data_IF_791469291406
#
_entry.id   IF_791469291406
#
_cell.length_a   1.000
_cell.length_b   1.000
_cell.length_c   1.000
_cell.angle_alpha   90.00
_cell.angle_beta   90.00
_cell.angle_gamma   90.00
#
_symmetry.space_group_name_H-M   'P 1'
#
loop_
_entity.id
_entity.type
_entity.pdbx_description
1 polymer ?
#
# COMPACT_ATOMS: atom_id res chain seq x y z
N UNK A 1 -7.65 -5.73 -8.71
CA UNK A 1 -6.92 -3.88 -8.37
C UNK A 1 -8.01 -3.26 -8.80
N UNK A 2 -7.96 -3.24 -9.87
CA UNK A 2 -9.18 -2.36 -10.77
C UNK A 2 -10.51 -2.00 -10.12
N UNK A 3 -11.26 -3.49 -10.16
CA UNK A 3 -12.54 -3.34 -9.43
C UNK A 3 -12.47 -3.13 -8.00
N UNK A 4 -11.63 -3.34 -6.95
CA UNK A 4 -12.10 -2.46 -5.83
C UNK A 4 -11.86 -1.30 -5.99
N UNK A 5 -10.71 -0.73 -6.61
CA UNK A 5 -10.56 0.85 -6.71
C UNK A 5 -12.20 1.40 -7.37
N UNK A 6 -12.99 1.03 -8.25
CA UNK A 6 -14.09 1.22 -8.41
C UNK A 6 -14.92 1.21 -7.61
N UNK A 7 -14.81 0.44 -6.83
CA UNK A 7 -15.71 -0.39 -5.91
C UNK A 7 -15.83 0.99 -4.76
N UNK A 8 -14.20 1.17 -4.14
CA UNK A 8 -14.52 2.67 -3.49
C UNK A 8 -14.84 3.79 -3.55
N UNK A 9 -15.00 4.34 -5.22
CA UNK A 9 -16.09 5.02 -6.20
C UNK A 9 -17.44 4.95 -5.27
N UNK A 10 -18.12 4.00 -6.30
CA UNK A 10 -19.46 3.36 -5.68
C UNK A 10 -19.65 3.47 -4.46
N UNK A 11 -18.96 3.09 -3.45
CA UNK A 11 -19.58 3.21 -2.26
C UNK A 11 -19.63 4.57 -1.74
N UNK A 12 -19.07 5.04 -2.02
CA UNK A 12 -19.54 6.98 -1.95
C UNK A 12 -20.84 7.37 -2.32
N UNK A 13 -21.02 6.71 -3.57
CA UNK A 13 -22.35 7.07 -4.48
C UNK A 13 -23.42 6.60 -3.83
N UNK A 14 -23.15 4.90 -3.00
CA UNK A 14 -24.20 4.11 -2.72
C UNK A 14 -24.98 4.92 -1.56
N UNK A 15 -26.36 4.72 -1.72
CA UNK A 15 -27.93 4.78 -0.70
C UNK A 15 -28.68 4.44 -0.58
N UNK A 16 -29.26 4.27 0.76
CA UNK A 16 -30.42 2.57 0.99
C UNK A 16 -31.10 2.54 0.11
N UNK A 17 -31.40 3.44 -1.00
CA UNK A 17 -32.43 3.81 -1.87
C UNK A 17 -32.00 3.22 -3.11
N UNK A 18 -30.21 3.39 -3.23
CA UNK A 18 -29.52 3.63 -4.36
C UNK A 18 -28.44 2.49 -4.08
N UNK A 19 -28.45 1.17 -4.01
CA UNK A 19 -27.16 0.40 -3.33
C UNK A 19 -26.08 0.40 -4.44
N UNK A 20 -24.91 0.60 -4.74
CA UNK A 20 -24.41 0.30 -5.26
C UNK A 20 -22.73 0.05 -4.38
N UNK A 21 -23.15 -1.75 -4.74
CA UNK A 21 -22.25 -2.51 -4.88
C UNK A 21 -21.56 -3.79 -5.15
N UNK A 22 -21.82 -3.52 -6.79
CA UNK A 22 -21.55 -4.41 -7.60
C UNK A 22 -19.84 -5.17 -8.11
N UNK A 23 -18.85 -4.10 -7.33
CA UNK A 23 -17.57 -4.86 -7.72
C UNK A 23 -17.11 -5.52 -6.38
N UNK A 24 -17.96 -5.45 -5.34
CA UNK A 24 -17.44 -6.51 -4.01
C UNK A 24 -17.78 -7.43 -3.97
N UNK A 25 -16.89 -8.51 -3.05
CA UNK A 25 -17.18 -9.88 -3.68
C UNK A 25 -18.20 -10.11 -2.75
N UNK A 26 -19.11 -10.72 -2.79
CA UNK A 26 -20.06 -11.85 -2.43
C UNK A 26 -20.05 -12.83 -1.18
N UNK A 27 -20.59 -12.68 -0.43
CA UNK A 27 -20.63 -13.75 0.70
C UNK A 27 -19.98 -12.96 2.17
N UNK A 28 -20.02 -13.95 2.99
CA UNK A 28 -20.39 -13.38 4.51
C UNK A 28 -18.64 -13.07 4.76
N UNK A 29 -17.67 -13.52 4.29
CA UNK A 29 -16.30 -13.33 3.93
C UNK A 29 -15.85 -11.66 2.91
N UNK A 30 -17.42 -10.95 2.75
CA UNK A 30 -16.65 -9.79 2.37
C UNK A 30 -15.92 -9.10 2.92
N UNK A 31 -15.49 -7.96 2.33
CA UNK A 31 -14.78 -6.87 3.08
C UNK A 31 -15.44 -6.19 2.97
N UNK A 32 -16.89 -5.98 1.96
CA UNK A 32 -17.76 -4.86 2.11
C UNK A 32 -18.84 -5.16 2.89
N UNK A 33 -19.16 -4.26 3.95
CA UNK A 33 -20.39 -4.35 4.77
C UNK A 33 -21.80 -4.56 4.51
N UNK A 34 -21.90 -3.90 3.44
CA UNK A 34 -23.21 -4.16 2.39
C UNK A 34 -22.90 -5.72 2.06
N UNK A 35 -22.79 -6.64 1.32
CA UNK A 35 -22.54 -7.94 0.67
C UNK A 35 -22.52 -8.82 2.11
N UNK A 36 -21.92 -8.40 3.11
CA UNK A 36 -21.82 -9.20 4.26
C UNK A 36 -23.24 -9.09 5.01
N UNK A 37 -23.69 -8.02 5.19
CA UNK A 37 -25.39 -7.95 5.89
C UNK A 37 -26.34 -8.68 4.77
N UNK A 38 -25.84 -8.24 3.68
CA UNK A 38 -27.02 -9.23 2.58
C UNK A 38 -26.75 -10.94 2.44
N UNK A 39 -25.49 -11.34 2.52
CA UNK A 39 -25.06 -12.49 2.94
C UNK A 39 -25.84 -13.28 4.22
N UNK A 40 -25.59 -12.12 5.39
CA UNK A 40 -26.65 -13.21 6.70
C UNK A 40 -27.54 -12.74 6.87
N UNK A 41 -28.28 -12.15 5.88
CA UNK A 41 -29.90 -11.72 5.96
C UNK A 41 -29.84 -10.55 7.15
N UNK A 42 -28.63 -9.88 7.44
CA UNK A 42 -29.19 -8.44 8.03
C UNK A 42 -29.46 -7.10 7.46
N UNK A 43 -30.01 -6.56 8.37
CA UNK A 43 -30.23 -4.96 7.90
C UNK A 43 -28.56 -4.52 7.47
N UNK A 44 -28.37 -3.55 6.23
CA UNK A 44 -27.13 -2.77 6.46
C UNK A 44 -28.02 -1.17 6.30
N UNK A 45 -27.54 -0.47 6.86
CA UNK A 45 -27.21 1.36 6.71
C UNK A 45 -26.37 2.09 5.97
N UNK A 46 -26.52 2.68 5.11
CA UNK A 46 -25.30 3.58 4.66
C UNK A 46 -25.14 4.30 5.20
N UNK A 47 -23.78 5.00 5.26
CA UNK A 47 -23.28 6.39 6.24
C UNK A 47 -22.41 6.58 5.27
N UNK A 48 -22.40 8.16 5.14
CA UNK A 48 -20.84 8.62 4.63
C UNK A 48 -20.86 8.58 3.19
N UNK A 49 -22.64 8.71 2.18
CA UNK A 49 -22.82 9.14 1.03
C UNK A 49 -22.59 10.58 0.77
N UNK A 50 -21.84 11.00 -0.44
CA UNK A 50 -21.24 12.04 -1.12
C UNK A 50 -22.62 12.43 -2.01
N UNK A 51 -23.32 13.92 -2.37
CA UNK A 51 -23.36 14.66 -2.99
C UNK A 51 -22.70 13.79 -4.29
N UNK A 52 -23.47 13.45 -5.56
CA UNK A 52 -23.33 12.88 -6.78
C UNK A 52 -22.63 14.12 -7.49
N UNK A 53 -22.56 15.28 -7.57
CA UNK A 53 -21.95 16.37 -8.01
C UNK A 53 -20.29 16.14 -7.25
N UNK A 54 -20.02 15.45 -6.16
CA UNK A 54 -18.79 15.66 -5.85
C UNK A 54 -18.05 14.19 -5.67
N UNK A 55 -18.89 13.29 -5.74
CA UNK A 55 -18.61 12.22 -6.74
C UNK A 55 -17.61 12.04 -7.82
N UNK A 56 -18.92 12.68 -8.53
CA UNK A 56 -18.65 12.93 -10.35
C UNK A 56 -17.56 13.39 -10.53
N UNK A 57 -17.53 14.86 -10.04
CA UNK A 57 -15.77 15.24 -9.42
C UNK A 57 -14.88 14.32 -9.55
N UNK A 58 -15.23 13.56 -8.49
CA UNK A 58 -13.58 12.31 -8.55
C UNK A 58 -13.48 11.52 -9.01
N UNK A 59 -14.46 11.11 -10.17
CA UNK A 59 -14.38 9.93 -11.47
C UNK A 59 -13.27 10.25 -12.22
N UNK A 60 -12.48 11.24 -12.65
CA UNK A 60 -11.40 11.24 -13.49
C UNK A 60 -10.17 10.17 -12.85
N UNK A 61 -10.16 11.27 -11.69
CA UNK A 61 -9.20 10.30 -10.67
C UNK A 61 -9.34 9.12 -10.25
N UNK A 62 -10.43 8.46 -10.29
CA UNK A 62 -10.72 7.27 -10.33
C UNK A 62 -10.30 6.24 -11.27
N UNK A 63 -10.59 6.98 -12.65
CA UNK A 63 -10.20 6.27 -14.06
C UNK A 63 -9.03 6.26 -14.08
N UNK A 64 -7.83 7.32 -14.03
CA UNK A 64 -6.56 7.34 -13.66
C UNK A 64 -6.03 6.30 -12.85
N UNK A 65 -6.09 6.14 -11.54
CA UNK A 65 -6.05 5.30 -10.42
C UNK A 65 -6.13 3.91 -11.17
N UNK A 66 -7.01 3.88 -11.68
CA UNK A 66 -7.49 2.42 -11.81
C UNK A 66 -7.02 2.24 -13.46
N UNK A 67 -6.00 2.73 -14.11
CA UNK A 67 -5.53 2.42 -15.40
C UNK A 67 -4.38 1.33 -15.46
N UNK A 68 -4.34 0.06 -16.12
CA UNK A 68 -3.63 -0.72 -16.15
C UNK A 68 -2.00 -0.57 -16.04
N UNK A 69 -1.55 0.07 -16.81
CA UNK A 69 0.07 0.88 -16.72
C UNK A 69 0.07 1.21 -15.54
N UNK A 70 -0.42 2.01 -14.72
CA UNK A 70 -0.41 2.26 -13.72
C UNK A 70 -0.36 1.05 -12.24
N UNK A 71 -1.53 0.23 -12.12
CA UNK A 71 -1.68 -0.80 -11.68
C UNK A 71 -0.48 -1.95 -11.79
N UNK A 72 -0.04 -2.17 -12.99
CA UNK A 72 0.96 -2.96 -12.95
C UNK A 72 2.37 -2.78 -12.35
N UNK A 73 2.93 -1.47 -12.08
CA UNK A 73 3.54 -0.80 -11.36
C UNK A 73 3.18 -1.70 -9.52
N UNK A 74 2.43 -1.81 -9.58
CA UNK A 74 2.08 -2.47 -7.77
C UNK A 74 2.13 -3.86 -8.10
N UNK A 75 2.45 -4.77 -9.06
CA UNK A 75 2.44 -5.64 -8.80
C UNK A 75 3.68 -6.61 -8.43
N UNK A 76 5.07 -5.20 -8.63
CA UNK A 76 6.38 -6.38 -8.28
C UNK A 76 6.38 -5.97 -6.63
N UNK A 77 5.42 -5.85 -5.85
CA UNK A 77 5.49 -5.78 -4.38
C UNK A 77 6.38 -4.89 -4.01
N UNK A 78 7.24 -3.73 -4.52
CA UNK A 78 7.29 -2.75 -4.50
C UNK A 78 6.93 -1.66 -3.45
N UNK A 79 7.74 -1.23 -1.75
CA UNK A 79 7.14 0.03 -1.61
C UNK A 79 7.24 1.05 -1.78
N UNK A 80 6.13 1.76 -1.76
CA UNK A 80 5.83 3.16 -2.29
C UNK A 80 7.15 4.01 -2.20
N UNK A 81 7.69 3.88 -1.07
CA UNK A 81 8.79 4.76 -0.58
C UNK A 81 9.90 3.91 -0.55
N UNK A 82 11.21 3.67 -1.18
CA UNK A 82 12.60 2.62 -1.16
C UNK A 82 13.13 3.46 -0.62
N UNK A 83 13.14 4.73 -0.66
CA UNK A 83 14.46 5.99 -0.47
C UNK A 83 14.48 6.03 1.20
N UNK A 84 12.96 6.38 1.64
CA UNK A 84 12.59 6.04 2.93
C UNK A 84 12.93 4.89 3.49
N UNK A 85 12.76 3.90 2.74
CA UNK A 85 13.12 2.06 3.82
C UNK A 85 14.35 2.10 3.51
N UNK A 86 15.12 2.83 2.55
CA UNK A 86 16.45 2.20 2.11
C UNK A 86 17.77 3.45 3.92
N UNK A 87 16.88 4.38 4.01
CA UNK A 87 17.58 5.21 4.60
C UNK A 87 16.95 5.21 6.40
N UNK A 88 16.00 4.34 6.40
CA UNK A 88 16.09 4.02 7.52
C UNK A 88 16.71 2.62 8.07
N UNK A 89 17.13 1.63 7.16
CA UNK A 89 18.42 0.86 7.34
C UNK A 89 19.93 1.96 7.68
N UNK A 90 19.77 2.64 6.65
CA UNK A 90 21.29 3.65 6.94
C UNK A 90 21.29 3.80 8.57
N UNK A 91 20.16 5.12 9.02
CA UNK A 91 19.58 5.39 10.32
C UNK A 91 19.99 4.46 11.62
N UNK A 92 19.25 3.31 11.40
CA UNK A 92 19.82 1.75 11.89
C UNK A 92 20.86 1.28 12.36
N UNK A 93 22.00 1.83 11.49
CA UNK A 93 23.35 1.55 11.71
C UNK A 93 24.34 3.33 11.97
N UNK A 94 23.71 3.91 11.27
CA UNK A 94 24.37 5.07 11.66
C UNK A 94 23.87 6.04 12.29
N UNK A 95 23.05 6.36 13.41
CA UNK A 95 22.49 7.25 13.59
C UNK A 95 22.11 8.94 13.87
N UNK A 96 21.37 9.53 13.08
CA UNK A 96 21.79 10.97 12.95
C UNK A 96 22.58 11.95 14.14
N UNK A 97 21.41 11.08 15.36
CA UNK A 97 22.03 11.57 16.65
C UNK A 97 23.55 11.92 17.17
N UNK A 98 24.34 11.05 16.30
CA UNK A 98 25.70 10.54 16.64
C UNK A 98 26.30 10.89 15.75
N UNK A 99 27.55 11.94 16.15
CA UNK A 99 28.56 12.29 15.49
C UNK A 99 29.92 10.74 15.70
N UNK A 100 29.74 10.80 13.89
CA UNK A 100 31.06 9.50 13.92
C UNK A 100 32.21 9.88 12.20
N UNK A 101 33.02 9.67 12.60
CA UNK A 101 34.15 9.39 11.82
C UNK A 101 33.79 8.93 10.15
N UNK A 102 34.50 9.85 8.81
CA UNK A 102 33.80 9.62 7.38
C UNK A 102 34.10 8.18 7.41
N UNK A 103 34.92 7.26 7.95
CA UNK A 103 35.05 5.85 7.74
C UNK A 103 33.91 4.98 8.15
N UNK A 104 33.74 5.23 9.45
CA UNK A 104 32.54 4.89 9.90
C UNK A 104 31.61 4.85 9.31
N UNK A 105 31.55 6.43 9.06
CA UNK A 105 30.07 6.54 8.16
C UNK A 105 29.93 5.99 6.75
N UNK A 106 31.11 6.02 6.26
CA UNK A 106 30.85 5.24 4.54
C UNK A 106 30.47 3.29 5.20
N UNK A 107 31.28 3.18 5.89
CA UNK A 107 31.25 1.39 6.33
C UNK A 107 29.67 1.29 7.30
N UNK A 108 29.10 2.15 7.47
CA UNK A 108 27.32 1.73 7.62
C UNK A 108 26.92 1.59 6.93
N UNK A 109 27.14 2.93 5.44
CA UNK A 109 26.14 3.13 4.48
C UNK A 109 26.51 1.78 3.62
N UNK A 110 27.66 1.71 3.60
CA UNK A 110 27.88 -0.01 2.72
C UNK A 110 27.27 -1.42 3.42
N UNK A 111 27.35 -1.52 4.91
CA UNK A 111 26.30 -2.14 5.33
C UNK A 111 24.89 -2.16 4.89
N UNK A 112 24.53 -1.09 4.97
CA UNK A 112 23.20 -0.88 4.76
C UNK A 112 22.53 -0.62 3.57
N UNK A 113 23.33 -0.46 2.36
CA UNK A 113 23.51 -0.65 1.22
C UNK A 113 23.15 -2.32 0.77
N UNK A 114 24.26 -3.22 1.10
CA UNK A 114 24.54 -4.63 1.50
C UNK A 114 23.04 -5.23 2.05
N UNK A 115 22.54 -4.47 3.15
CA UNK A 115 21.74 -5.78 3.73
C UNK A 115 20.03 -4.65 3.00
N UNK A 116 19.91 -3.48 2.62
CA UNK A 116 18.76 -3.46 2.23
C UNK A 116 18.32 -4.20 0.66
N UNK A 117 19.37 -4.67 -0.11
CA UNK A 117 19.48 -5.32 -1.26
C UNK A 117 19.56 -6.78 -1.34
N UNK A 118 20.29 -6.95 -0.83
CA UNK A 118 20.63 -8.89 0.02
C UNK A 118 20.42 -9.44 1.11
N UNK A 119 19.40 -8.78 2.46
CA UNK A 119 19.25 -8.91 3.33
C UNK A 119 20.78 -9.02 4.16
N UNK A 120 20.97 -10.32 5.01
CA UNK A 120 22.08 -10.71 5.64
C UNK A 120 22.76 -11.59 4.97
N UNK A 121 22.37 -12.28 3.67
CA UNK A 121 22.98 -13.32 2.99
C UNK A 121 24.55 -12.15 2.44
N UNK A 122 24.67 -10.95 2.27
CA UNK A 122 25.56 -10.10 1.67
C UNK A 122 26.89 -9.82 2.64
N UNK A 123 26.27 -10.12 4.09
CA UNK A 123 26.78 -9.93 5.42
C UNK A 123 27.64 -11.15 5.84
N UNK A 124 26.80 -12.54 5.56
CA UNK A 124 27.95 -13.77 5.65
C UNK A 124 29.17 -14.11 4.75
N UNK A 125 28.47 -13.65 3.03
CA UNK A 125 29.32 -13.63 2.36
C UNK A 125 30.89 -12.71 2.67
N UNK A 126 30.41 -11.67 3.24
CA UNK A 126 31.84 -10.93 3.62
C UNK A 126 32.83 -11.68 5.02
N UNK A 127 31.58 -12.09 5.55
CA UNK A 127 32.32 -13.00 7.40
C UNK A 127 33.11 -14.17 6.87
N UNK A 128 32.60 -14.76 5.36
CA UNK A 128 33.68 -15.90 5.11
C UNK A 128 34.64 -15.54 4.16
N UNK A 129 34.76 -14.70 4.03
CA UNK A 129 35.63 -13.91 3.10
C UNK A 129 37.29 -13.49 4.13
N UNK A 130 36.65 -12.99 5.30
CA UNK A 130 37.66 -12.44 6.21
C UNK A 130 38.05 -13.66 7.22
N UNK A 131 37.31 -14.85 7.65
CA UNK A 131 37.55 -15.84 8.29
C UNK A 131 38.95 -16.92 6.87
#
# INVERSE_FOLDING_TARGET
>A
MRQAIWAIFLHKLSTDEYPQHGFCPIGEDSWCGFKKAEASGKSYKHKNSLPVAVVEAMRPIFRDLSHPDLLKKCLHGKTQNPNESFYNVVWSRVPKATFVQIETLSLGVYDAVCSFNDGNVSKLKMLQKWA
#
